data_IF_000748031487
#
_entry.id   IF_000748031487
#
_cell.length_a   1.000
_cell.length_b   1.000
_cell.length_c   1.000
_cell.angle_alpha   90.00
_cell.angle_beta   90.00
_cell.angle_gamma   90.00
#
_symmetry.space_group_name_H-M   'P 1'
#
loop_
_entity.id
_entity.type
_entity.pdbx_description
1 polymer ?
#
# COMPACT_ATOMS: atom_id res chain seq x y z
N UNK A 1 41.56 -11.66 -0.61
CA UNK A 1 41.00 -11.54 1.09
C UNK A 1 40.65 -10.10 1.03
N UNK A 2 40.31 -9.05 0.12
CA UNK A 2 39.43 -8.06 0.04
C UNK A 2 37.80 -8.33 0.05
N UNK A 3 37.82 -9.19 -0.72
CA UNK A 3 36.17 -10.04 -1.25
C UNK A 3 35.11 -10.12 0.05
N UNK A 4 35.87 -10.23 1.70
CA UNK A 4 34.99 -10.65 2.66
C UNK A 4 34.49 -9.30 3.21
N UNK A 5 35.46 -8.26 3.13
CA UNK A 5 34.96 -7.37 4.23
C UNK A 5 33.76 -6.49 3.16
N UNK A 6 34.01 -6.22 2.10
CA UNK A 6 32.65 -5.47 0.83
C UNK A 6 31.42 -6.50 1.87
N UNK A 7 31.32 -7.66 2.13
CA UNK A 7 30.49 -8.64 1.97
C UNK A 7 29.99 -8.10 3.61
N UNK A 8 30.75 -8.06 4.49
CA UNK A 8 30.56 -7.79 6.13
C UNK A 8 29.85 -6.53 6.05
N UNK A 9 30.55 -5.28 5.61
CA UNK A 9 29.92 -4.43 5.42
C UNK A 9 28.09 -4.04 5.15
N UNK A 10 28.29 -5.22 4.09
CA UNK A 10 26.71 -5.14 3.63
C UNK A 10 25.67 -5.90 4.36
N UNK A 11 26.08 -6.98 4.71
CA UNK A 11 25.65 -7.99 6.02
C UNK A 11 25.12 -6.76 7.78
N UNK A 12 26.07 -5.72 7.75
CA UNK A 12 25.75 -4.66 8.72
C UNK A 12 24.56 -3.37 8.97
N UNK A 13 24.28 -3.68 7.67
CA UNK A 13 23.30 -2.81 6.93
C UNK A 13 21.83 -3.10 6.85
N UNK A 14 21.91 -4.20 7.84
CA UNK A 14 20.32 -5.07 8.12
C UNK A 14 19.93 -5.05 9.56
N UNK A 15 20.46 -4.24 10.09
CA UNK A 15 19.79 -4.42 12.00
C UNK A 15 18.17 -4.51 11.33
N UNK A 16 17.95 -5.40 12.22
CA UNK A 16 16.16 -5.96 11.97
C UNK A 16 15.48 -5.43 12.45
N UNK A 17 14.45 -4.77 12.05
CA UNK A 17 13.57 -3.89 12.61
C UNK A 17 13.15 -3.69 13.95
N UNK A 18 14.00 -2.94 14.76
CA UNK A 18 13.45 -2.46 16.32
C UNK A 18 11.96 -2.19 16.78
N UNK A 19 12.00 -2.33 17.91
CA UNK A 19 10.56 -2.23 18.58
C UNK A 19 10.15 -0.88 18.19
N UNK A 20 10.57 -0.11 18.43
CA UNK A 20 10.46 1.17 17.62
C UNK A 20 9.99 1.69 16.34
N UNK A 21 10.42 0.59 15.70
CA UNK A 21 10.45 0.50 13.74
C UNK A 21 8.81 0.10 13.82
N UNK A 22 8.88 -1.50 14.90
CA UNK A 22 7.78 -1.71 14.40
C UNK A 22 6.33 -1.16 14.91
N UNK A 23 6.47 -0.48 16.38
CA UNK A 23 5.44 0.81 16.53
C UNK A 23 4.95 1.64 15.58
N UNK A 24 5.70 2.12 15.09
CA UNK A 24 6.10 3.42 14.17
C UNK A 24 5.15 2.75 12.55
N UNK A 25 5.61 1.72 11.94
CA UNK A 25 4.81 1.04 11.08
C UNK A 25 3.46 0.50 11.38
N UNK A 26 2.83 -0.01 12.77
CA UNK A 26 2.17 -0.49 13.20
C UNK A 26 0.74 0.83 13.34
N UNK A 27 1.54 1.60 14.12
CA UNK A 27 1.19 3.22 13.99
C UNK A 27 0.25 3.63 12.80
N UNK A 28 0.98 3.71 11.88
CA UNK A 28 0.55 3.85 10.17
C UNK A 28 -0.31 3.38 9.19
N UNK A 29 -0.43 1.84 9.94
CA UNK A 29 -1.09 0.94 9.63
C UNK A 29 -2.55 0.86 10.07
N UNK A 30 -2.75 1.35 11.82
CA UNK A 30 -3.38 1.50 12.45
C UNK A 30 -4.37 2.71 11.68
N UNK A 31 -3.74 4.00 11.33
CA UNK A 31 -4.05 5.32 10.92
C UNK A 31 -5.01 5.30 9.53
N UNK A 32 -3.76 4.59 8.70
CA UNK A 32 -4.98 4.11 7.30
C UNK A 32 -6.26 2.98 7.34
N UNK A 33 -6.10 2.18 8.73
CA UNK A 33 -7.24 1.22 8.76
C UNK A 33 -8.45 2.47 8.94
N UNK A 34 -8.20 2.88 10.35
CA UNK A 34 -9.19 4.19 10.80
C UNK A 34 -9.89 5.03 10.05
N UNK A 35 -8.93 5.67 8.89
CA UNK A 35 -9.94 5.97 7.86
C UNK A 35 -10.17 5.96 6.83
N UNK A 36 -9.45 4.24 6.21
CA UNK A 36 -10.65 3.87 5.29
C UNK A 36 -12.28 2.99 6.06
N UNK A 37 -11.88 3.05 7.61
CA UNK A 37 -13.35 2.73 8.47
C UNK A 37 -14.78 3.74 8.36
N UNK A 38 -13.56 4.89 9.11
CA UNK A 38 -14.67 6.20 8.72
C UNK A 38 -15.45 6.57 7.52
N UNK A 39 -14.55 6.68 6.64
CA UNK A 39 -14.57 6.74 5.07
C UNK A 39 -15.87 5.97 4.79
N UNK A 40 -15.80 4.35 5.17
CA UNK A 40 -16.84 3.46 4.72
C UNK A 40 -17.83 4.00 5.20
N UNK A 41 -17.92 4.01 6.61
CA UNK A 41 -19.54 3.98 7.66
C UNK A 41 -20.08 5.50 7.23
N UNK A 42 -19.29 6.63 7.15
CA UNK A 42 -19.87 7.81 6.98
C UNK A 42 -20.27 7.60 5.33
N UNK A 43 -19.92 7.22 4.57
CA UNK A 43 -20.35 7.44 3.15
C UNK A 43 -21.89 5.98 3.04
N UNK A 44 -21.50 4.85 3.87
CA UNK A 44 -22.93 4.35 4.25
C UNK A 44 -24.44 5.15 4.71
N UNK A 45 -24.01 5.96 5.81
CA UNK A 45 -25.00 6.73 6.02
C UNK A 45 -25.32 8.01 5.36
N UNK A 46 -23.81 8.83 4.77
CA UNK A 46 -24.96 9.65 4.10
C UNK A 46 -25.11 9.23 2.75
N UNK A 47 -25.38 7.94 2.18
CA UNK A 47 -25.93 7.67 0.96
C UNK A 47 -27.38 7.55 1.17
N UNK A 48 -26.83 6.67 1.95
CA UNK A 48 -28.79 6.27 2.44
C UNK A 48 -29.58 6.92 3.72
N UNK A 49 -29.07 7.50 4.34
CA UNK A 49 -29.76 8.33 5.66
C UNK A 49 -29.83 9.76 5.43
N UNK A 50 -28.62 10.52 4.64
CA UNK A 50 -28.82 11.91 4.26
C UNK A 50 -29.34 12.28 2.93
N UNK A 51 -28.97 11.41 1.75
CA UNK A 51 -29.24 11.70 0.54
C UNK A 51 -30.82 10.95 0.21
N UNK A 52 -30.95 9.66 1.18
CA UNK A 52 -32.24 8.65 0.80
C UNK A 52 -31.66 7.93 -0.75
N UNK A 53 -30.68 7.53 -0.48
CA UNK A 53 -30.71 7.29 -2.07
C UNK A 53 -30.09 5.39 -1.82
N UNK A 54 -30.65 4.54 -3.15
CA UNK A 54 -30.58 3.13 -2.31
C UNK A 54 -29.69 2.56 -2.13
N UNK A 55 -30.02 1.85 -1.07
CA UNK A 55 -28.49 1.18 -0.59
C UNK A 55 -27.98 0.43 -1.61
N UNK A 56 -28.43 -0.25 -2.74
CA UNK A 56 -27.32 -0.26 -4.05
C UNK A 56 -26.31 0.42 -4.33
N UNK A 57 -26.00 1.48 -4.53
CA UNK A 57 -25.57 2.22 -4.57
C UNK A 57 -23.98 2.05 -3.69
N UNK A 58 -24.18 2.65 -2.56
CA UNK A 58 -22.89 1.83 -1.46
C UNK A 58 -22.82 0.61 -1.47
N UNK A 59 -23.48 -0.49 -1.61
CA UNK A 59 -22.71 -1.85 -1.95
C UNK A 59 -21.86 -1.96 -3.69
N UNK A 60 -22.23 -0.83 -4.45
CA UNK A 60 -22.07 -1.21 -5.52
C UNK A 60 -20.59 -0.76 -5.83
N UNK A 61 -20.39 0.49 -4.96
CA UNK A 61 -19.05 0.93 -4.59
C UNK A 61 -17.84 0.37 -3.95
N UNK A 62 -18.82 -0.78 -2.88
CA UNK A 62 -18.42 -1.74 -2.65
C UNK A 62 -17.49 -2.70 -2.85
N UNK A 63 -18.40 -3.43 -4.24
CA UNK A 63 -18.68 -4.26 -4.91
C UNK A 63 -17.03 -3.78 -5.77
N UNK A 64 -17.03 -2.36 -6.49
CA UNK A 64 -16.45 -1.80 -7.38
C UNK A 64 -14.89 -1.89 -6.63
N UNK A 65 -14.78 -1.81 -5.41
CA UNK A 65 -13.52 -1.64 -4.67
C UNK A 65 -12.83 -2.83 -4.52
N UNK A 66 -13.57 -4.19 -4.22
CA UNK A 66 -13.18 -5.10 -4.06
C UNK A 66 -12.39 -5.64 -5.81
N UNK A 67 -13.16 -5.53 -7.03
CA UNK A 67 -12.92 -5.11 -8.48
C UNK A 67 -11.43 -4.60 -8.41
N UNK A 68 -11.51 -3.48 -7.68
CA UNK A 68 -10.07 -3.26 -7.86
C UNK A 68 -8.95 -3.28 -7.13
N UNK A 69 -8.97 -4.42 -5.91
CA UNK A 69 -8.15 -4.96 -5.01
C UNK A 69 -7.84 -5.76 -5.88
N UNK A 70 -8.29 -6.84 -7.04
CA UNK A 70 -7.48 -7.51 -8.05
C UNK A 70 -6.39 -7.26 -8.98
N UNK A 71 -6.13 -5.49 -9.11
CA UNK A 71 -5.11 -5.18 -9.20
C UNK A 71 -3.68 -5.45 -8.20
N UNK A 72 -4.22 -5.35 -7.09
CA UNK A 72 -2.76 -6.00 -5.83
C UNK A 72 -2.30 -6.76 -6.38
N UNK A 73 -2.16 -7.94 -6.87
CA UNK A 73 -1.12 -8.69 -7.47
C UNK A 73 -0.54 -8.49 -8.91
N UNK A 74 -1.10 -7.94 -10.32
CA UNK A 74 -0.64 -7.09 -10.76
C UNK A 74 0.27 -6.40 -10.39
N UNK A 75 0.11 -5.56 -9.28
CA UNK A 75 1.27 -4.00 -9.28
C UNK A 75 2.23 -4.65 -8.65
N UNK A 76 2.22 -5.87 -8.17
CA UNK A 76 3.48 -6.81 -7.49
C UNK A 76 4.61 -6.90 -8.21
N UNK A 77 3.82 -8.21 -9.37
CA UNK A 77 4.10 -8.61 -10.30
C UNK A 77 4.82 -7.79 -11.71
N UNK A 78 4.10 -6.52 -11.66
CA UNK A 78 4.98 -5.43 -12.38
C UNK A 78 5.59 -4.67 -11.86
N UNK A 79 6.42 -4.12 -10.80
CA UNK A 79 7.26 -3.95 -9.60
C UNK A 79 8.17 -4.76 -9.89
N UNK A 80 8.09 -6.23 -9.29
CA UNK A 80 9.34 -7.11 -9.26
C UNK A 80 9.86 -7.89 -11.00
N UNK A 81 8.90 -7.89 -11.99
CA UNK A 81 9.63 -7.50 -13.36
C UNK A 81 10.75 -6.65 -13.57
N UNK A 82 10.44 -5.66 -13.48
CA UNK A 82 11.23 -4.29 -13.19
C UNK A 82 12.56 -4.32 -11.99
N UNK A 83 12.65 -5.14 -10.98
CA UNK A 83 13.24 -5.54 -10.51
C UNK A 83 14.48 -6.62 -10.68
N UNK A 84 14.11 -7.46 -11.41
CA UNK A 84 15.02 -8.22 -11.54
C UNK A 84 15.97 -7.65 -13.00
N UNK A 85 16.11 -6.38 -13.29
CA UNK A 85 17.30 -5.76 -13.95
C UNK A 85 17.49 -4.45 -12.87
N UNK A 86 18.62 -5.10 -12.66
CA UNK A 86 19.40 -4.42 -11.58
C UNK A 86 19.34 -3.09 -11.39
N UNK A 87 18.52 -2.31 -10.21
CA UNK A 87 18.68 -0.53 -9.54
C UNK A 87 17.93 -0.10 -10.58
N UNK A 88 16.58 0.98 -9.65
CA UNK A 88 16.31 1.96 -9.99
C UNK A 88 15.09 1.68 -10.63
N UNK A 89 14.23 0.88 -10.24
CA UNK A 89 12.73 0.87 -11.44
C UNK A 89 11.74 0.91 -10.81
N UNK A 90 11.88 0.66 -9.01
CA UNK A 90 10.92 0.84 -8.33
C UNK A 90 10.36 2.42 -8.21
N UNK A 91 11.45 3.24 -8.43
CA UNK A 91 11.16 4.79 -8.52
C UNK A 91 10.19 5.44 -10.11
N UNK A 92 9.98 4.59 -10.83
CA UNK A 92 9.82 4.64 -11.67
C UNK A 92 8.21 4.34 -11.71
N UNK A 93 7.90 3.50 -10.94
CA UNK A 93 6.19 3.07 -10.36
C UNK A 93 5.84 3.74 -9.36
N UNK A 94 6.65 4.45 -8.39
CA UNK A 94 6.55 5.78 -7.73
C UNK A 94 6.01 6.79 -8.46
N UNK A 95 6.76 7.67 -9.34
CA UNK A 95 6.54 8.58 -10.20
C UNK A 95 5.20 8.36 -10.83
N UNK A 96 5.09 7.39 -11.62
CA UNK A 96 3.92 6.65 -12.34
C UNK A 96 2.45 6.78 -11.73
N UNK A 97 3.29 6.40 -10.10
CA UNK A 97 1.68 6.77 -9.25
C UNK A 97 1.30 8.09 -8.73
N UNK A 98 2.19 8.84 -8.69
CA UNK A 98 2.58 10.24 -8.18
C UNK A 98 1.69 10.88 -9.84
N UNK A 99 2.34 10.40 -11.14
CA UNK A 99 1.79 11.84 -12.08
C UNK A 99 0.68 11.18 -12.66
N UNK A 100 -0.15 10.04 -12.11
CA UNK A 100 -1.55 9.79 -12.71
C UNK A 100 -2.59 10.37 -10.95
N UNK A 101 -2.35 10.56 -10.14
CA UNK A 101 -2.75 11.87 -9.27
C UNK A 101 -3.04 12.92 -9.54
#
# INVERSE_FOLDING_TARGET
MQTTLASSLIEARNTGFGWLGIVRIGLVQASIGALVMLATTVLNRLMVVEYALAAAIPAGLVAWHYAVQLGRPLWGHASDRSAASGGRSRTRWIIGGVAVL
#
